data_IF_093590825909
#
_entry.id   IF_093590825909
#
_cell.length_a   1.000
_cell.length_b   1.000
_cell.length_c   1.000
_cell.angle_alpha   90.00
_cell.angle_beta   90.00
_cell.angle_gamma   90.00
#
_symmetry.space_group_name_H-M   'P 1'
#
loop_
_entity.id
_entity.type
_entity.pdbx_description
1 polymer ?
#
# COMPACT_ATOMS: atom_id res chain seq x y z
N UNK A 1 -15.97 -36.97 -1.05
CA UNK A 1 -15.31 -35.58 -1.14
C UNK A 1 -15.17 -35.56 0.13
N UNK A 2 -14.14 -35.24 0.92
CA UNK A 2 -13.49 -34.92 2.19
C UNK A 2 -13.90 -33.14 2.52
N UNK A 3 -14.09 -33.23 3.72
CA UNK A 3 -14.47 -31.90 3.91
C UNK A 3 -13.07 -30.88 4.36
N UNK A 4 -13.19 -29.75 3.83
CA UNK A 4 -11.89 -28.75 3.69
C UNK A 4 -11.62 -28.93 5.28
N UNK A 5 -10.04 -29.01 5.64
CA UNK A 5 -9.91 -29.38 6.85
C UNK A 5 -9.44 -27.81 7.12
N UNK A 6 -10.35 -27.27 8.54
CA UNK A 6 -10.31 -26.00 9.00
C UNK A 6 -8.43 -25.64 9.09
N UNK A 7 -8.24 -24.27 8.40
CA UNK A 7 -7.19 -23.69 8.29
C UNK A 7 -6.62 -23.15 10.08
N UNK A 8 -5.64 -23.94 10.24
CA UNK A 8 -4.88 -23.37 11.73
C UNK A 8 -5.19 -21.95 12.16
N UNK A 9 -5.23 -21.47 13.34
CA UNK A 9 -5.89 -20.50 13.80
C UNK A 9 -4.52 -19.43 14.15
N UNK A 10 -3.54 -20.06 13.61
CA UNK A 10 -2.21 -18.76 13.29
C UNK A 10 -2.15 -18.38 11.78
N UNK A 11 -2.71 -18.89 11.15
CA UNK A 11 -2.72 -18.34 9.52
C UNK A 11 -3.90 -17.46 9.93
N UNK A 12 -5.20 -17.57 10.77
CA UNK A 12 -5.90 -15.88 10.79
C UNK A 12 -5.06 -14.37 11.24
N UNK A 13 -4.31 -15.05 12.59
CA UNK A 13 -4.04 -13.94 13.05
C UNK A 13 -2.50 -13.51 12.32
N UNK A 14 -1.88 -14.25 11.41
CA UNK A 14 -0.92 -13.74 10.61
C UNK A 14 -1.43 -12.46 9.48
N UNK A 15 -2.59 -12.87 9.37
CA UNK A 15 -3.35 -12.03 8.08
C UNK A 15 -3.87 -10.92 8.88
N UNK A 16 -4.02 -11.26 10.20
CA UNK A 16 -4.37 -10.01 10.90
C UNK A 16 -3.31 -9.05 10.47
N UNK A 17 -2.35 -9.53 11.41
CA UNK A 17 -0.72 -8.67 11.39
C UNK A 17 -0.37 -7.91 10.32
N UNK A 18 -0.41 -9.10 9.24
CA UNK A 18 0.05 -8.11 7.70
C UNK A 18 -1.04 -7.27 7.28
N UNK A 19 -2.26 -7.25 7.33
CA UNK A 19 -3.20 -6.07 7.07
C UNK A 19 -2.99 -4.90 8.20
N UNK A 20 -2.77 -4.81 9.92
CA UNK A 20 -2.49 -3.90 10.61
C UNK A 20 -0.96 -3.14 10.02
N UNK A 21 0.05 -4.14 9.51
CA UNK A 21 1.40 -3.27 8.86
C UNK A 21 0.95 -2.56 7.96
N UNK A 22 0.53 -3.16 6.65
CA UNK A 22 -0.02 -2.27 5.78
C UNK A 22 -0.73 -1.15 5.90
N UNK A 23 -1.48 -1.07 6.87
CA UNK A 23 -2.66 -0.26 6.92
C UNK A 23 -1.82 0.73 7.99
N UNK A 24 -1.07 0.67 8.91
CA UNK A 24 0.00 1.20 9.53
C UNK A 24 1.05 2.02 8.56
N UNK A 25 1.65 1.36 7.61
CA UNK A 25 2.26 1.89 6.64
C UNK A 25 1.85 3.40 5.88
N UNK A 26 0.56 2.82 5.23
CA UNK A 26 -0.23 3.87 4.70
C UNK A 26 -0.91 4.87 5.55
N UNK A 27 -1.42 4.43 6.69
CA UNK A 27 -1.63 5.87 7.86
C UNK A 27 -0.38 6.93 7.99
N UNK A 28 1.17 6.16 8.25
CA UNK A 28 1.79 7.06 8.31
C UNK A 28 1.98 7.93 7.29
N UNK A 29 2.35 6.96 5.99
CA UNK A 29 2.03 7.95 4.78
C UNK A 29 1.75 9.00 4.64
N UNK A 30 -0.03 8.77 4.69
CA UNK A 30 -1.11 9.85 4.45
C UNK A 30 -0.81 10.80 5.99
N UNK A 31 -0.43 10.44 7.19
CA UNK A 31 -0.20 11.42 8.15
C UNK A 31 0.76 12.46 7.55
N UNK A 32 1.80 11.99 7.47
CA UNK A 32 3.06 12.65 6.95
C UNK A 32 2.75 13.73 6.18
N UNK A 33 1.72 13.61 5.14
CA UNK A 33 1.63 14.12 3.88
C UNK A 33 0.53 15.50 4.55
N UNK A 34 -0.88 14.73 5.53
CA UNK A 34 -1.42 15.89 6.28
C UNK A 34 -0.83 16.79 6.98
N UNK A 35 0.35 16.55 7.72
CA UNK A 35 1.25 17.46 8.23
C UNK A 35 2.02 17.95 7.51
N UNK A 36 2.49 17.98 6.54
CA UNK A 36 3.76 19.02 5.65
C UNK A 36 2.77 19.02 4.22
N UNK A 37 1.89 19.12 3.67
CA UNK A 37 1.36 19.48 2.55
C UNK A 37 2.16 19.74 1.72
N UNK A 38 2.80 20.99 2.25
CA UNK A 38 3.36 22.06 1.32
C UNK A 38 5.03 21.68 0.74
N UNK A 39 5.73 20.82 1.74
CA UNK A 39 6.52 19.64 1.63
C UNK A 39 6.41 18.96 0.51
N UNK A 40 5.12 18.17 1.13
CA UNK A 40 4.85 17.06 0.15
C UNK A 40 4.53 17.27 -1.46
N UNK A 41 3.70 18.74 -1.86
CA UNK A 41 4.06 19.29 -3.21
C UNK A 41 5.61 19.52 -3.62
N UNK A 42 6.28 19.86 -2.82
CA UNK A 42 7.77 20.24 -3.06
C UNK A 42 8.02 19.13 -3.63
N UNK A 43 8.09 17.68 -3.09
CA UNK A 43 9.22 16.76 -2.91
C UNK A 43 8.51 16.18 -4.60
N UNK A 44 7.00 16.25 -5.05
CA UNK A 44 6.60 16.15 -6.31
C UNK A 44 6.97 16.95 -7.04
N UNK A 45 6.91 18.23 -6.84
CA UNK A 45 7.73 19.56 -8.20
C UNK A 45 9.31 18.63 -8.35
N UNK A 46 10.09 18.29 -6.84
CA UNK A 46 11.25 18.31 -7.52
C UNK A 46 11.64 17.15 -8.40
N UNK A 47 10.68 15.99 -8.89
CA UNK A 47 10.94 15.49 -9.80
C UNK A 47 9.81 15.24 -11.29
N UNK A 48 9.66 16.84 -10.84
CA UNK A 48 8.82 17.45 -12.54
C UNK A 48 7.26 17.30 -12.43
N UNK A 49 6.55 16.63 -11.75
CA UNK A 49 5.47 16.58 -11.72
C UNK A 49 4.50 17.91 -11.99
N UNK A 50 3.36 18.31 -13.01
CA UNK A 50 2.59 19.34 -12.93
C UNK A 50 1.44 18.96 -11.96
N UNK A 51 1.06 20.50 -11.34
CA UNK A 51 -0.07 20.60 -10.13
C UNK A 51 0.33 19.96 -9.19
N UNK A 52 1.31 20.00 -8.25
CA UNK A 52 2.30 19.30 -7.24
C UNK A 52 1.31 19.09 -5.96
N UNK A 53 0.46 20.28 -5.53
CA UNK A 53 -0.36 20.67 -4.47
C UNK A 53 -1.20 20.03 -4.77
N UNK A 54 -1.94 19.69 -5.86
CA UNK A 54 -3.08 18.73 -6.32
C UNK A 54 -2.81 17.34 -6.00
N UNK A 55 -1.93 16.83 -6.80
CA UNK A 55 -1.55 15.39 -6.53
C UNK A 55 -0.95 15.00 -4.92
N UNK A 56 -0.46 16.43 -4.29
CA UNK A 56 -0.08 15.91 -2.74
C UNK A 56 -1.57 15.50 -2.12
N UNK A 57 -2.58 15.95 -2.71
CA UNK A 57 -3.75 16.18 -1.74
C UNK A 57 -4.51 14.80 -1.93
N UNK A 58 -4.36 14.36 -3.79
CA UNK A 58 -5.23 13.18 -4.23
C UNK A 58 -4.19 11.93 -3.61
N UNK A 59 -3.02 11.87 -3.23
CA UNK A 59 -1.67 10.98 -2.91
C UNK A 59 -2.36 10.57 -1.21
N UNK A 60 -2.98 11.86 -0.38
CA UNK A 60 -3.23 11.82 0.92
C UNK A 60 -4.83 11.45 1.03
N UNK A 61 -5.58 11.36 0.37
CA UNK A 61 -6.41 11.14 0.60
C UNK A 61 -7.22 9.43 -0.33
N UNK A 62 -6.19 9.28 -1.10
CA UNK A 62 -6.31 7.68 -1.75
C UNK A 62 -5.44 6.74 -0.66
N UNK A 63 -4.56 7.36 -0.32
CA UNK A 63 -3.96 6.74 0.97
C UNK A 63 -4.53 5.97 2.43
N UNK A 64 -5.61 7.44 2.71
CA UNK A 64 -6.38 7.38 3.66
C UNK A 64 -7.45 6.05 3.02
N UNK A 65 -7.91 6.38 2.20
CA UNK A 65 -8.75 5.23 1.39
C UNK A 65 -8.40 3.75 1.49
N UNK A 66 -7.28 3.62 0.96
CA UNK A 66 -6.12 2.12 1.48
C UNK A 66 -6.66 2.08 2.69
N UNK A 67 -6.11 2.41 3.77
CA UNK A 67 -6.24 2.39 5.47
C UNK A 67 -7.56 2.34 5.62
N UNK A 68 -8.59 2.49 5.22
CA UNK A 68 -9.99 2.09 5.61
C UNK A 68 -9.95 0.61 4.86
N UNK A 69 -9.64 0.44 4.29
CA UNK A 69 -10.23 -0.78 3.28
C UNK A 69 -9.31 -1.83 3.48
N UNK A 70 -8.41 -1.48 4.12
CA UNK A 70 -7.46 -2.23 4.81
C UNK A 70 -7.69 -2.87 6.32
N UNK A 71 -7.99 -1.46 6.67
CA UNK A 71 -8.32 -1.96 7.97
C UNK A 71 -9.73 -2.42 8.64
N UNK A 72 -10.72 -2.57 7.20
CA UNK A 72 -11.88 -2.92 8.10
C UNK A 72 -11.68 -4.13 6.95
N UNK A 73 -10.99 -4.40 6.11
CA UNK A 73 -11.34 -6.04 5.33
C UNK A 73 -12.28 -5.61 3.80
N UNK A 74 -13.24 -4.31 4.12
CA UNK A 74 -13.88 -4.28 3.16
C UNK A 74 -13.53 -3.56 1.61
N UNK A 75 -13.82 -4.61 0.63
CA UNK A 75 -12.59 -4.00 -0.62
C UNK A 75 -11.52 -4.29 -0.68
N UNK A 76 -10.98 -5.38 0.19
CA UNK A 76 -9.69 -5.59 0.41
C UNK A 76 -8.74 -6.14 -0.79
N UNK A 77 -9.09 -6.85 -1.72
CA UNK A 77 -8.52 -7.65 -2.28
C UNK A 77 -8.51 -6.14 -3.47
N UNK A 78 -9.49 -5.50 -3.89
CA UNK A 78 -9.27 -4.47 -4.84
C UNK A 78 -8.41 -3.58 -4.29
N UNK A 79 -8.34 -2.63 -3.02
CA UNK A 79 -7.40 -2.02 -2.70
C UNK A 79 -5.61 -2.72 -1.88
N UNK A 80 -5.47 -3.88 -2.04
CA UNK A 80 -4.42 -4.57 -2.50
C UNK A 80 -3.77 -4.10 -3.55
N UNK A 81 -4.81 -4.66 -4.65
CA UNK A 81 -4.27 -4.43 -5.88
C UNK A 81 -3.99 -2.92 -6.68
N UNK A 82 -4.77 -2.16 -6.29
CA UNK A 82 -4.46 -0.53 -6.40
C UNK A 82 -3.06 -0.25 -5.80
N UNK A 83 -3.35 -0.42 -4.50
CA UNK A 83 -2.18 -0.40 -3.30
C UNK A 83 -1.06 -0.74 -4.34
N UNK A 84 -0.91 -2.28 -4.77
CA UNK A 84 0.77 -2.60 -5.37
C UNK A 84 1.01 -1.40 -6.44
N UNK A 85 -0.38 -1.54 -7.49
CA UNK A 85 -0.02 -0.66 -8.45
C UNK A 85 1.02 0.86 -8.19
N UNK A 86 -0.34 1.59 -7.08
CA UNK A 86 0.60 2.79 -6.72
C UNK A 86 1.48 2.59 -6.39
N UNK A 87 2.09 1.98 -5.33
CA UNK A 87 3.41 1.70 -4.98
C UNK A 87 4.62 1.34 -6.10
N UNK A 88 4.53 0.80 -7.00
CA UNK A 88 4.67 0.53 -8.28
C UNK A 88 5.18 1.43 -9.08
N UNK A 89 4.14 2.69 -9.01
CA UNK A 89 4.20 3.54 -9.71
C UNK A 89 5.33 4.99 -9.12
N UNK A 90 5.10 4.79 -7.74
CA UNK A 90 5.99 5.60 -6.54
C UNK A 90 7.30 5.23 -6.77
N UNK A 91 7.44 3.88 -7.01
CA UNK A 91 8.86 3.43 -6.93
C UNK A 91 9.69 3.93 -7.98
N UNK A 92 9.44 3.66 -9.31
CA UNK A 92 9.92 4.53 -10.58
C UNK A 92 9.80 6.12 -10.19
N UNK A 93 8.67 6.40 -10.17
CA UNK A 93 8.51 8.14 -9.88
C UNK A 93 9.23 8.66 -9.14
N UNK A 94 9.84 8.06 -7.90
CA UNK A 94 10.63 9.29 -6.88
C UNK A 94 11.56 8.08 -6.50
N UNK A 95 12.11 6.69 -6.92
CA UNK A 95 13.08 6.05 -6.10
C UNK A 95 13.65 5.31 -7.97
N UNK A 96 13.15 5.87 -8.72
CA UNK A 96 13.86 4.97 -10.18
C UNK A 96 15.68 5.58 -10.31
N UNK A 97 16.06 4.81 -11.49
CA UNK A 97 17.41 5.02 -12.04
C UNK A 97 17.55 6.47 -11.94
N UNK A 98 16.81 7.19 -12.36
CA UNK A 98 16.53 8.53 -12.97
C UNK A 98 17.36 9.53 -11.38
N UNK A 99 17.33 8.79 -10.15
CA UNK A 99 17.39 9.33 -9.03
C UNK A 99 18.70 8.64 -8.32
N UNK A 100 19.33 7.89 -8.36
CA UNK A 100 20.44 6.42 -8.68
C UNK A 100 21.57 8.09 -8.45
N UNK A 101 22.62 7.63 -7.50
CA UNK A 101 23.75 8.63 -7.08
C UNK A 101 25.24 7.40 -6.80
N UNK A 102 26.02 7.04 -7.58
CA UNK A 102 27.66 6.37 -6.77
C UNK A 102 27.20 6.73 -5.77
N UNK A 103 27.39 7.30 -5.19
CA UNK A 103 28.02 7.83 -3.62
C UNK A 103 27.14 7.85 -2.67
N UNK A 104 25.53 7.59 -3.40
CA UNK A 104 24.38 7.47 -2.18
C UNK A 104 23.07 6.62 -2.65
N UNK A 105 23.65 5.21 -1.99
CA UNK A 105 22.82 3.55 -2.86
C UNK A 105 21.38 4.05 -2.37
N UNK A 106 21.00 5.41 -1.44
CA UNK A 106 19.94 5.23 -0.47
C UNK A 106 18.20 5.24 -1.28
N UNK A 107 18.63 5.82 -2.78
CA UNK A 107 17.33 5.65 -3.68
C UNK A 107 17.31 4.32 -4.21
N UNK A 108 18.14 3.21 -4.34
CA UNK A 108 18.21 2.24 -4.89
C UNK A 108 17.89 1.24 -3.89
N UNK A 109 18.03 1.17 -2.60
CA UNK A 109 17.61 0.75 -1.07
C UNK A 109 15.89 0.74 -1.29
N UNK A 110 15.42 1.91 -0.95
CA UNK A 110 13.49 2.49 -1.10
C UNK A 110 13.45 1.98 -2.56
N UNK A 111 13.93 2.18 -3.51
CA UNK A 111 13.52 1.07 -5.15
C UNK A 111 13.11 -0.44 -4.93
N UNK A 112 14.27 -0.71 -3.94
CA UNK A 112 13.82 -2.58 -4.12
C UNK A 112 13.20 -2.80 -2.79
N UNK A 113 12.88 -2.10 -1.76
CA UNK A 113 12.43 -1.95 -0.81
C UNK A 113 10.31 -1.88 -1.20
N UNK A 114 10.63 -1.41 -2.68
CA UNK A 114 9.06 -0.86 -2.79
C UNK A 114 8.86 -2.37 -3.97
N UNK A 115 9.25 -2.76 -3.96
CA UNK A 115 8.95 -4.00 -4.35
C UNK A 115 8.79 -5.24 -3.69
N UNK A 116 9.51 -4.92 -2.25
CA UNK A 116 9.01 -6.18 -1.33
C UNK A 116 7.54 -5.79 -0.81
N UNK A 117 7.43 -4.48 -0.85
CA UNK A 117 5.64 -4.18 -0.52
C UNK A 117 4.66 -4.81 -1.81
N UNK A 118 5.23 -4.68 -3.00
CA UNK A 118 4.24 -5.12 -4.08
C UNK A 118 4.08 -6.49 -3.91
N UNK A 119 5.07 -7.31 -3.56
CA UNK A 119 5.42 -8.67 -3.31
C UNK A 119 4.41 -8.95 -2.54
N UNK A 120 4.25 -8.53 -1.13
CA UNK A 120 3.19 -8.59 0.07
C UNK A 120 2.16 -8.18 -0.29
N UNK A 121 1.64 -7.40 -0.97
CA UNK A 121 0.41 -6.46 -1.47
C UNK A 121 -0.65 -7.66 -2.30
N UNK A 122 0.46 -7.76 -3.61
CA UNK A 122 -0.32 -9.32 -4.03
C UNK A 122 -0.31 -10.38 -3.17
N UNK A 123 0.33 -10.94 -2.71
CA UNK A 123 -0.04 -12.21 -1.77
C UNK A 123 -1.00 -11.73 -1.19
N UNK A 124 -1.23 -10.79 -0.25
CA UNK A 124 -2.07 -10.42 0.59
C UNK A 124 -3.91 -9.86 0.05
N UNK A 125 -3.66 -9.48 -1.80
CA UNK A 125 -4.88 -9.44 -2.39
C UNK A 125 -5.48 -11.06 -3.16
N UNK A 126 -4.68 -11.54 -3.28
CA UNK A 126 -4.71 -13.02 -3.22
C UNK A 126 -5.55 -13.93 -2.13
N UNK A 127 -4.95 -13.69 -0.55
CA UNK A 127 -5.33 -14.36 0.34
C UNK A 127 -6.59 -13.88 0.67
N UNK A 128 -6.88 -12.38 0.45
CA UNK A 128 -8.25 -11.79 1.03
C UNK A 128 -7.74 -10.62 2.42
N UNK A 129 -8.84 -10.96 2.94
CA UNK A 129 -8.74 -10.01 4.60
C UNK A 129 -8.51 -11.31 5.78
N UNK A 130 -8.88 -12.36 5.56
CA UNK A 130 -9.15 -13.18 6.53
C UNK A 130 -10.82 -13.55 6.98
N UNK A 131 -10.14 -13.57 8.40
CA UNK A 131 -11.66 -14.14 9.14
C UNK A 131 -11.81 -13.07 9.95
N UNK A 132 -10.73 -12.32 11.02
CA UNK A 132 -10.70 -11.93 11.73
C UNK A 132 -11.21 -10.08 11.75
N UNK A 133 -12.00 -9.23 12.31
CA UNK A 133 -12.42 -7.68 12.12
C UNK A 133 -12.05 -7.73 10.51
N UNK A 134 -13.19 -8.65 9.41
CA UNK A 134 -12.98 -8.16 8.19
C UNK A 134 -14.57 -8.59 7.54
N UNK A 135 -15.04 -7.34 7.16
CA UNK A 135 -16.40 -7.59 6.62
C UNK A 135 -16.49 -7.90 5.36
N UNK A 136 -15.48 -8.24 4.62
CA UNK A 136 -15.57 -9.07 3.43
C UNK A 136 -16.33 -8.89 2.19
N UNK A 137 -16.22 -7.06 2.16
CA UNK A 137 -17.35 -7.13 0.91
C UNK A 137 -16.25 -6.99 -0.56
N UNK A 138 -16.20 -7.18 -1.80
CA UNK A 138 -15.77 -7.56 -2.81
C UNK A 138 -16.46 -7.04 -3.78
N UNK A 139 -15.78 -6.87 -5.14
CA UNK A 139 -16.59 -6.50 -6.26
C UNK A 139 -15.71 -7.87 -6.99
N UNK A 140 -14.55 -7.87 -6.93
CA UNK A 140 -13.98 -9.35 -8.05
C UNK A 140 -13.71 -10.62 -6.77
N UNK A 141 -13.94 -10.37 -6.08
CA UNK A 141 -13.54 -11.58 -4.91
C UNK A 141 -14.70 -12.18 -4.76
N UNK A 142 -16.19 -11.89 -5.63
CA UNK A 142 -17.03 -13.00 -5.28
C UNK A 142 -17.47 -13.82 -4.94
N UNK A 143 -17.43 -14.60 -3.58
CA UNK A 143 -17.35 -15.99 -3.39
C UNK A 143 -18.27 -16.28 -2.87
#
# INVERSE_FOLDING_TARGET
MSAPTPSPKWHAIAILIARLIFAGLFAMAAAFKFADMNGTAGYIAAVGFPFPLLLAWLAAFFETALVFCLLTGAYFTEAALLAAVYVLFLAFAFHGPAQWKPDNPTEFGFFVDHFTFIAGLLFAAVHGPGRILALRKSIIARR
#
